data_IF_958170857764
#
_entry.id   IF_958170857764
#
_cell.length_a   1.000
_cell.length_b   1.000
_cell.length_c   1.000
_cell.angle_alpha   90.00
_cell.angle_beta   90.00
_cell.angle_gamma   90.00
#
_symmetry.space_group_name_H-M   'P 1'
#
loop_
_entity.id
_entity.type
_entity.pdbx_description
1 polymer ?
2 polymer ?
3 polymer ?
4 non-polymer ?
5 water ?
#
# COMPACT_ATOMS: atom_id res chain seq x y z
N UNK A 1 -3.39 -15.14 21.21
CA UNK A 1 -4.24 -14.53 20.15
C UNK A 1 -3.64 -14.72 18.76
N UNK A 2 -4.49 -14.69 17.73
CA UNK A 2 -4.04 -14.87 16.34
C UNK A 2 -3.19 -13.72 15.84
N UNK A 3 -2.12 -14.08 15.13
CA UNK A 3 -1.20 -13.11 14.57
C UNK A 3 -0.91 -13.46 13.11
N UNK A 4 -1.95 -13.76 12.31
CA UNK A 4 -1.72 -14.13 10.91
C UNK A 4 -1.27 -12.91 10.10
N UNK A 5 -0.10 -13.06 9.50
CA UNK A 5 0.49 -11.99 8.71
C UNK A 5 1.63 -12.55 7.88
N UNK A 6 1.74 -12.05 6.65
CA UNK A 6 2.78 -12.52 5.77
C UNK A 6 3.20 -11.50 4.74
N UNK A 7 4.37 -11.74 4.17
CA UNK A 7 4.92 -10.96 3.06
C UNK A 7 5.79 -11.96 2.34
N UNK A 8 5.64 -12.02 1.02
CA UNK A 8 6.38 -12.94 0.21
C UNK A 8 6.81 -12.20 -1.04
N UNK A 9 7.98 -12.55 -1.56
CA UNK A 9 8.48 -11.89 -2.74
C UNK A 9 8.83 -12.89 -3.82
N UNK A 10 9.27 -12.38 -4.96
CA UNK A 10 9.65 -13.22 -6.08
C UNK A 10 11.17 -13.27 -6.23
N UNK A 11 11.68 -14.45 -6.53
CA UNK A 11 13.10 -14.66 -6.75
C UNK A 11 13.24 -15.81 -7.74
N UNK A 12 12.84 -17.00 -7.33
CA UNK A 12 12.88 -18.20 -8.16
C UNK A 12 11.49 -18.82 -8.22
N UNK A 13 10.53 -18.12 -8.87
CA UNK A 13 9.17 -18.62 -8.97
C UNK A 13 8.90 -19.61 -10.08
N UNK A 14 8.08 -20.63 -9.80
CA UNK A 14 7.76 -21.60 -10.85
C UNK A 14 6.77 -20.89 -11.76
N UNK A 15 7.09 -20.83 -13.05
CA UNK A 15 6.20 -20.19 -14.01
C UNK A 15 5.17 -21.19 -14.46
N UNK A 16 4.10 -20.64 -15.05
CA UNK A 16 3.01 -21.48 -15.51
C UNK A 16 1.73 -21.11 -14.81
N UNK A 17 0.68 -20.94 -15.61
CA UNK A 17 -0.61 -20.60 -15.09
C UNK A 17 -0.70 -19.11 -14.85
N UNK A 18 -1.90 -18.66 -14.52
CA UNK A 18 -2.14 -17.25 -14.28
C UNK A 18 -2.02 -16.85 -12.81
N UNK A 19 -1.82 -17.82 -11.92
CA UNK A 19 -1.64 -17.49 -10.51
C UNK A 19 -0.20 -17.00 -10.36
N UNK A 20 -0.02 -15.87 -9.68
CA UNK A 20 1.30 -15.30 -9.47
C UNK A 20 1.83 -15.85 -8.15
N UNK A 21 2.91 -16.61 -8.26
CA UNK A 21 3.51 -17.23 -7.09
C UNK A 21 4.69 -16.46 -6.53
N UNK A 22 4.56 -16.05 -5.27
CA UNK A 22 5.62 -15.35 -4.57
C UNK A 22 6.30 -16.45 -3.72
N UNK A 23 7.33 -17.04 -4.31
CA UNK A 23 8.10 -18.14 -3.73
C UNK A 23 8.97 -17.90 -2.51
N UNK A 24 9.41 -16.65 -2.32
CA UNK A 24 10.31 -16.35 -1.21
C UNK A 24 9.65 -15.58 -0.10
N UNK A 25 9.49 -16.29 1.01
CA UNK A 25 8.88 -15.76 2.22
C UNK A 25 9.83 -14.90 3.03
N UNK A 26 9.35 -13.72 3.41
CA UNK A 26 10.11 -12.81 4.25
C UNK A 26 9.48 -13.00 5.65
N UNK A 27 8.15 -13.05 5.68
CA UNK A 27 7.40 -13.21 6.92
C UNK A 27 6.18 -14.07 6.65
N UNK A 28 5.86 -14.91 7.62
CA UNK A 28 4.74 -15.83 7.49
C UNK A 28 4.30 -16.31 8.87
N UNK A 29 3.83 -15.39 9.71
CA UNK A 29 3.37 -15.74 11.05
C UNK A 29 2.09 -16.59 10.93
N UNK A 30 2.21 -17.81 11.43
CA UNK A 30 1.17 -18.85 11.45
C UNK A 30 1.01 -19.53 10.10
N UNK A 31 2.05 -19.38 9.29
CA UNK A 31 2.12 -19.96 7.95
C UNK A 31 0.84 -20.00 7.13
N UNK A 32 0.13 -18.86 7.02
CA UNK A 32 -1.11 -18.81 6.23
C UNK A 32 -0.81 -18.95 4.74
N UNK A 33 0.31 -18.36 4.33
CA UNK A 33 0.76 -18.34 2.93
C UNK A 33 1.58 -19.54 2.51
N UNK A 34 1.18 -20.15 1.39
CA UNK A 34 1.86 -21.32 0.82
C UNK A 34 2.78 -20.82 -0.31
N UNK A 35 4.09 -20.83 -0.06
CA UNK A 35 5.06 -20.35 -1.04
C UNK A 35 5.16 -21.20 -2.29
N UNK A 36 4.62 -22.41 -2.23
CA UNK A 36 4.64 -23.32 -3.38
C UNK A 36 3.48 -23.05 -4.36
N UNK A 37 2.38 -22.46 -3.88
CA UNK A 37 1.19 -22.18 -4.71
C UNK A 37 0.77 -20.70 -4.87
N UNK A 38 1.33 -19.82 -4.03
CA UNK A 38 1.00 -18.40 -4.09
C UNK A 38 -0.32 -18.08 -3.42
N UNK A 39 -0.86 -19.04 -2.69
CA UNK A 39 -2.14 -18.87 -2.01
C UNK A 39 -2.06 -18.73 -0.52
N UNK A 40 -2.88 -17.81 -0.02
CA UNK A 40 -3.02 -17.56 1.39
C UNK A 40 -4.24 -18.40 1.78
N UNK A 41 -4.21 -18.98 2.97
CA UNK A 41 -5.30 -19.79 3.47
C UNK A 41 -5.73 -19.21 4.81
N UNK A 42 -7.01 -18.87 4.89
CA UNK A 42 -7.57 -18.31 6.11
C UNK A 42 -7.86 -19.40 7.15
N UNK A 43 -7.35 -19.19 8.37
CA UNK A 43 -7.58 -20.12 9.46
C UNK A 43 -8.52 -19.38 10.37
N UNK A 44 -8.12 -18.17 10.75
CA UNK A 44 -8.89 -17.29 11.63
C UNK A 44 -9.87 -16.42 10.84
N UNK A 45 -11.18 -16.63 11.04
CA UNK A 45 -12.23 -15.86 10.37
C UNK A 45 -12.11 -14.39 10.78
N UNK A 46 -12.31 -13.49 9.82
CA UNK A 46 -12.23 -12.08 10.14
C UNK A 46 -11.93 -11.20 8.94
N UNK A 47 -11.61 -9.95 9.23
CA UNK A 47 -11.28 -8.98 8.21
C UNK A 47 -9.77 -8.90 8.07
N UNK A 48 -9.31 -9.11 6.84
CA UNK A 48 -7.89 -9.08 6.49
C UNK A 48 -7.62 -8.00 5.42
N UNK A 49 -6.40 -7.49 5.39
CA UNK A 49 -6.02 -6.54 4.37
C UNK A 49 -4.96 -7.24 3.51
N UNK A 50 -5.11 -7.15 2.19
CA UNK A 50 -4.17 -7.73 1.25
C UNK A 50 -3.71 -6.65 0.28
N UNK A 51 -2.45 -6.71 -0.08
CA UNK A 51 -1.89 -5.73 -0.99
C UNK A 51 -0.69 -6.29 -1.77
N UNK A 52 -0.47 -5.73 -2.95
CA UNK A 52 0.66 -6.17 -3.76
C UNK A 52 1.34 -4.98 -4.44
N UNK A 53 2.62 -5.14 -4.71
CA UNK A 53 3.41 -4.14 -5.42
C UNK A 53 4.25 -5.03 -6.33
N UNK A 54 3.86 -5.09 -7.60
CA UNK A 54 4.53 -5.93 -8.58
C UNK A 54 5.23 -5.14 -9.68
N UNK A 55 6.42 -5.63 -10.00
CA UNK A 55 7.27 -5.02 -10.99
C UNK A 55 7.10 -5.55 -12.41
N UNK A 56 6.96 -4.62 -13.34
CA UNK A 56 6.80 -4.95 -14.75
C UNK A 56 7.56 -3.94 -15.62
N UNK A 57 7.88 -4.35 -16.84
CA UNK A 57 8.57 -3.48 -17.77
C UNK A 57 7.71 -3.23 -18.99
N UNK A 58 6.61 -3.97 -19.11
CA UNK A 58 5.73 -3.78 -20.25
C UNK A 58 4.27 -3.55 -19.94
N UNK A 59 3.54 -4.65 -19.92
CA UNK A 59 2.11 -4.60 -19.69
C UNK A 59 1.67 -5.63 -18.68
N UNK A 60 1.03 -5.14 -17.63
CA UNK A 60 0.57 -6.04 -16.59
C UNK A 60 -0.76 -5.62 -15.98
N UNK A 61 -1.61 -6.62 -15.76
CA UNK A 61 -2.90 -6.41 -15.14
C UNK A 61 -3.00 -7.53 -14.11
N UNK A 62 -3.22 -7.14 -12.86
CA UNK A 62 -3.31 -8.08 -11.75
C UNK A 62 -4.56 -7.91 -10.93
N UNK A 63 -5.02 -9.01 -10.34
CA UNK A 63 -6.21 -8.96 -9.52
C UNK A 63 -6.04 -9.82 -8.27
N UNK A 64 -6.59 -9.37 -7.14
CA UNK A 64 -6.54 -10.17 -5.92
C UNK A 64 -7.85 -10.96 -6.00
N UNK A 65 -7.70 -12.27 -6.07
CA UNK A 65 -8.81 -13.21 -6.18
C UNK A 65 -8.89 -14.02 -4.89
N UNK A 66 -10.07 -14.54 -4.59
CA UNK A 66 -10.23 -15.37 -3.41
C UNK A 66 -11.12 -16.56 -3.78
N UNK A 67 -11.23 -17.53 -2.87
CA UNK A 67 -12.11 -18.67 -3.09
C UNK A 67 -12.78 -19.01 -1.75
N UNK A 68 -13.99 -19.52 -1.80
CA UNK A 68 -14.73 -19.93 -0.61
C UNK A 68 -15.52 -21.16 -1.04
N UNK A 69 -15.34 -22.25 -0.29
CA UNK A 69 -15.99 -23.54 -0.58
C UNK A 69 -15.55 -23.98 -1.97
N UNK A 70 -14.31 -23.68 -2.34
CA UNK A 70 -13.79 -24.06 -3.64
C UNK A 70 -14.28 -23.17 -4.78
N UNK A 71 -15.22 -22.28 -4.48
CA UNK A 71 -15.82 -21.36 -5.48
C UNK A 71 -14.98 -20.08 -5.62
N UNK A 72 -14.47 -19.86 -6.83
CA UNK A 72 -13.65 -18.70 -7.15
C UNK A 72 -14.44 -17.39 -7.21
N UNK A 73 -13.92 -16.36 -6.55
CA UNK A 73 -14.55 -15.04 -6.51
C UNK A 73 -13.62 -13.99 -7.10
N UNK A 74 -13.87 -13.64 -8.35
CA UNK A 74 -13.08 -12.65 -9.07
C UNK A 74 -13.36 -11.29 -8.44
N UNK A 75 -12.38 -10.38 -8.52
CA UNK A 75 -12.51 -9.06 -7.94
C UNK A 75 -11.88 -7.95 -8.79
N UNK A 76 -11.50 -6.87 -8.12
CA UNK A 76 -10.88 -5.72 -8.74
C UNK A 76 -9.56 -6.03 -9.45
N UNK A 77 -9.27 -5.22 -10.47
CA UNK A 77 -8.06 -5.37 -11.23
C UNK A 77 -7.24 -4.09 -11.11
N UNK A 78 -5.94 -4.21 -11.36
CA UNK A 78 -5.03 -3.07 -11.31
C UNK A 78 -3.97 -3.29 -12.38
N UNK A 79 -3.83 -2.31 -13.25
CA UNK A 79 -2.89 -2.42 -14.35
C UNK A 79 -1.91 -1.29 -14.55
N UNK A 80 -0.84 -1.61 -15.28
CA UNK A 80 0.13 -0.62 -15.70
C UNK A 80 0.40 -1.01 -17.17
N UNK A 81 0.03 -0.15 -18.10
CA UNK A 81 0.22 -0.45 -19.52
C UNK A 81 1.20 0.51 -20.24
N UNK A 82 2.15 1.06 -19.47
CA UNK A 82 3.15 1.97 -20.02
C UNK A 82 3.80 1.32 -21.25
N UNK A 83 4.28 0.09 -21.09
CA UNK A 83 4.84 -0.66 -22.22
C UNK A 83 6.06 -0.03 -22.86
N UNK A 84 6.98 0.49 -22.06
CA UNK A 84 8.19 1.14 -22.58
C UNK A 84 9.49 0.41 -22.26
N UNK A 85 9.38 -0.77 -21.64
CA UNK A 85 10.55 -1.56 -21.29
C UNK A 85 11.23 -1.10 -20.02
N UNK A 86 10.61 -0.17 -19.31
CA UNK A 86 11.16 0.37 -18.07
C UNK A 86 10.36 -0.07 -16.85
N UNK A 87 11.03 -0.15 -15.71
CA UNK A 87 10.40 -0.56 -14.46
C UNK A 87 9.18 0.27 -14.13
N UNK A 88 8.11 -0.43 -13.81
CA UNK A 88 6.86 0.20 -13.42
C UNK A 88 6.28 -0.70 -12.35
N UNK A 89 5.85 -0.08 -11.26
CA UNK A 89 5.24 -0.82 -10.18
C UNK A 89 3.73 -0.66 -10.20
N UNK A 90 3.02 -1.78 -10.42
CA UNK A 90 1.56 -1.75 -10.39
C UNK A 90 1.26 -2.14 -8.94
N UNK A 91 0.28 -1.49 -8.34
CA UNK A 91 -0.07 -1.79 -6.96
C UNK A 91 -1.58 -1.90 -6.79
N UNK A 92 -1.98 -2.57 -5.73
CA UNK A 92 -3.40 -2.73 -5.49
C UNK A 92 -3.58 -3.32 -4.11
N UNK A 93 -4.80 -3.24 -3.60
CA UNK A 93 -5.06 -3.78 -2.28
C UNK A 93 -6.49 -3.59 -1.87
N UNK A 94 -6.90 -4.37 -0.88
CA UNK A 94 -8.27 -4.31 -0.36
C UNK A 94 -8.45 -5.11 0.90
N UNK A 95 -9.54 -4.80 1.60
CA UNK A 95 -9.89 -5.53 2.79
C UNK A 95 -10.83 -6.64 2.27
N UNK A 96 -10.65 -7.83 2.82
CA UNK A 96 -11.50 -8.96 2.49
C UNK A 96 -11.98 -9.62 3.78
N UNK A 97 -13.27 -9.89 3.87
CA UNK A 97 -13.81 -10.60 5.03
C UNK A 97 -13.68 -12.07 4.62
N UNK A 98 -12.91 -12.85 5.37
CA UNK A 98 -12.70 -14.25 5.06
C UNK A 98 -13.29 -15.21 6.09
N UNK A 99 -13.68 -16.38 5.61
CA UNK A 99 -14.20 -17.43 6.47
C UNK A 99 -13.08 -18.48 6.49
N UNK A 100 -13.15 -19.36 7.47
CA UNK A 100 -12.21 -20.47 7.64
C UNK A 100 -12.16 -21.27 6.33
N UNK A 101 -10.95 -21.50 5.82
CA UNK A 101 -10.83 -22.25 4.59
C UNK A 101 -10.73 -21.43 3.32
N UNK A 102 -11.10 -20.15 3.37
CA UNK A 102 -11.03 -19.32 2.19
C UNK A 102 -9.57 -19.15 1.77
N UNK A 103 -9.36 -18.97 0.47
CA UNK A 103 -8.04 -18.78 -0.06
C UNK A 103 -7.97 -17.48 -0.84
N UNK A 104 -6.82 -16.82 -0.77
CA UNK A 104 -6.59 -15.55 -1.44
C UNK A 104 -5.28 -15.61 -2.23
N UNK A 105 -5.26 -15.04 -3.42
CA UNK A 105 -4.06 -15.06 -4.23
C UNK A 105 -4.11 -13.99 -5.31
N UNK A 106 -2.98 -13.73 -5.93
CA UNK A 106 -2.89 -12.75 -7.00
C UNK A 106 -2.85 -13.48 -8.33
N UNK A 107 -3.67 -13.01 -9.27
CA UNK A 107 -3.74 -13.60 -10.59
C UNK A 107 -3.43 -12.57 -11.66
N UNK A 108 -2.78 -13.02 -12.73
CA UNK A 108 -2.44 -12.12 -13.82
C UNK A 108 -3.34 -12.35 -15.01
N UNK A 109 -3.49 -11.31 -15.82
CA UNK A 109 -4.28 -11.38 -17.02
C UNK A 109 -3.33 -12.12 -18.00
N UNK A 110 -3.82 -13.17 -18.67
CA UNK A 110 -2.96 -13.92 -19.61
C UNK A 110 -2.44 -13.10 -20.78
N UNK A 111 -3.22 -12.09 -21.18
CA UNK A 111 -2.83 -11.22 -22.29
C UNK A 111 -1.96 -10.04 -21.86
N UNK A 112 -1.88 -9.80 -20.55
CA UNK A 112 -1.05 -8.71 -20.01
C UNK A 112 -0.50 -9.23 -18.68
N UNK A 113 0.48 -10.12 -18.75
CA UNK A 113 1.04 -10.68 -17.54
C UNK A 113 2.54 -10.61 -17.35
N UNK A 114 3.19 -9.60 -17.91
CA UNK A 114 4.63 -9.49 -17.73
C UNK A 114 5.08 -9.04 -16.36
N UNK A 115 5.81 -9.94 -15.69
CA UNK A 115 6.35 -9.66 -14.38
C UNK A 115 7.87 -9.82 -14.43
N UNK A 116 8.56 -8.79 -13.96
CA UNK A 116 10.02 -8.78 -13.94
C UNK A 116 10.60 -10.00 -13.23
N UNK A 117 11.60 -10.61 -13.87
CA UNK A 117 12.32 -11.75 -13.31
C UNK A 117 13.79 -11.35 -13.25
N UNK A 118 14.30 -11.18 -12.03
CA UNK A 118 15.68 -10.78 -11.85
C UNK A 118 16.07 -10.37 -10.43
N UNK A 119 17.30 -9.87 -10.29
CA UNK A 119 17.82 -9.45 -9.00
C UNK A 119 17.92 -7.93 -8.78
N UNK A 120 17.57 -7.15 -9.79
CA UNK A 120 17.63 -5.69 -9.67
C UNK A 120 16.59 -5.12 -8.70
N UNK A 121 15.38 -5.66 -8.75
CA UNK A 121 14.31 -5.20 -7.87
C UNK A 121 13.30 -6.29 -7.57
N UNK A 122 12.40 -6.00 -6.63
CA UNK A 122 11.42 -6.95 -6.14
C UNK A 122 9.93 -6.64 -6.26
N UNK A 123 9.14 -7.73 -6.27
CA UNK A 123 7.68 -7.69 -6.29
C UNK A 123 7.26 -8.36 -4.98
N UNK A 124 6.26 -7.80 -4.33
CA UNK A 124 5.80 -8.30 -3.04
C UNK A 124 4.29 -8.53 -2.97
N UNK A 125 3.90 -9.51 -2.15
CA UNK A 125 2.51 -9.85 -1.87
C UNK A 125 2.46 -9.91 -0.35
N UNK A 126 1.56 -9.12 0.25
CA UNK A 126 1.42 -9.04 1.70
C UNK A 126 -0.03 -9.16 2.17
N UNK A 127 -0.19 -9.59 3.42
CA UNK A 127 -1.51 -9.72 3.97
C UNK A 127 -1.45 -9.87 5.47
N UNK A 128 -2.50 -9.41 6.14
CA UNK A 128 -2.57 -9.55 7.58
C UNK A 128 -3.97 -9.37 8.09
N UNK A 129 -4.21 -9.95 9.26
CA UNK A 129 -5.51 -9.88 9.90
C UNK A 129 -5.66 -8.47 10.49
N UNK A 130 -6.85 -7.90 10.36
CA UNK A 130 -7.17 -6.57 10.88
C UNK A 130 -7.90 -6.83 12.21
N UNK A 131 -8.88 -7.73 12.16
CA UNK A 131 -9.61 -8.16 13.37
C UNK A 131 -10.46 -9.41 13.09
N UNK A 132 -10.49 -10.35 14.05
CA UNK A 132 -11.25 -11.60 13.91
C UNK A 132 -12.76 -11.39 14.01
N UNK A 133 -13.53 -12.33 13.46
CA UNK A 133 -14.99 -12.19 13.49
C UNK A 133 -15.69 -12.63 14.78
N UNK B 1 -1.14 -2.41 26.92
CA UNK B 1 -1.79 -1.96 25.64
C UNK B 1 -0.79 -1.09 24.86
N UNK B 2 -0.16 -1.70 23.87
CA UNK B 2 0.88 -1.07 23.04
C UNK B 2 0.51 -0.50 21.67
N UNK B 3 0.06 0.75 21.65
CA UNK B 3 -0.35 1.45 20.43
C UNK B 3 0.84 2.13 19.75
N UNK B 4 1.42 1.46 18.76
CA UNK B 4 2.58 1.98 18.04
C UNK B 4 2.35 2.22 16.55
N UNK B 5 2.51 3.48 16.14
CA UNK B 5 2.33 3.83 14.74
C UNK B 5 3.03 5.12 14.37
N UNK B 6 3.50 5.20 13.13
CA UNK B 6 4.14 6.43 12.67
C UNK B 6 3.91 6.64 11.18
N UNK B 7 3.78 7.91 10.81
CA UNK B 7 3.64 8.36 9.42
C UNK B 7 4.46 9.65 9.32
N UNK B 8 5.48 9.64 8.48
CA UNK B 8 6.31 10.84 8.32
C UNK B 8 6.59 11.12 6.84
N UNK B 9 6.55 12.40 6.48
CA UNK B 9 6.82 12.82 5.11
C UNK B 9 8.16 13.55 5.02
N UNK B 10 8.73 13.56 3.82
CA UNK B 10 9.99 14.25 3.56
C UNK B 10 9.68 15.65 3.00
N UNK B 11 10.20 16.69 3.66
CA UNK B 11 9.99 18.06 3.23
C UNK B 11 11.34 18.76 2.99
N UNK B 12 12.42 18.15 3.46
CA UNK B 12 13.76 18.69 3.29
C UNK B 12 14.08 18.76 1.79
N UNK B 13 14.47 19.95 1.34
CA UNK B 13 14.80 20.16 -0.06
C UNK B 13 16.29 19.99 -0.32
N UNK B 14 16.71 18.73 -0.41
CA UNK B 14 18.10 18.38 -0.66
C UNK B 14 18.12 17.02 -1.36
N UNK B 15 18.99 16.84 -2.37
CA UNK B 15 19.04 15.56 -3.06
C UNK B 15 19.46 14.40 -2.17
N UNK B 16 19.18 13.19 -2.65
CA UNK B 16 19.53 11.97 -1.95
C UNK B 16 20.81 11.40 -2.56
N UNK B 17 21.73 11.02 -1.68
CA UNK B 17 23.00 10.44 -2.11
C UNK B 17 22.86 8.92 -2.05
N UNK B 18 23.70 8.21 -2.81
CA UNK B 18 23.67 6.75 -2.84
C UNK B 18 23.97 6.18 -1.45
N UNK B 19 23.17 5.19 -1.03
CA UNK B 19 23.28 4.50 0.26
C UNK B 19 22.92 5.37 1.46
N UNK B 20 22.33 6.53 1.18
CA UNK B 20 21.93 7.44 2.24
C UNK B 20 20.60 7.06 2.87
N UNK B 21 20.56 7.08 4.20
CA UNK B 21 19.33 6.80 4.91
C UNK B 21 18.38 7.93 4.52
N UNK B 22 17.24 7.58 3.92
CA UNK B 22 16.25 8.56 3.50
C UNK B 22 15.48 9.06 4.71
N UNK B 23 15.65 10.33 5.02
CA UNK B 23 14.99 10.92 6.15
C UNK B 23 13.61 11.53 5.87
N UNK B 24 12.63 11.20 6.70
CA UNK B 24 11.30 11.78 6.58
C UNK B 24 11.17 12.65 7.83
N UNK B 25 11.60 13.89 7.69
CA UNK B 25 11.63 14.89 8.75
C UNK B 25 10.31 15.38 9.32
N UNK B 26 9.26 15.31 8.51
CA UNK B 26 7.95 15.79 8.97
C UNK B 26 7.05 14.68 9.47
N UNK B 27 6.79 14.69 10.77
CA UNK B 27 5.92 13.66 11.34
C UNK B 27 4.46 14.08 11.42
N UNK B 28 3.60 13.21 10.91
CA UNK B 28 2.16 13.44 10.94
C UNK B 28 1.66 12.69 12.18
N UNK B 29 2.20 11.48 12.37
CA UNK B 29 1.85 10.60 13.49
C UNK B 29 3.11 9.91 14.01
N UNK B 30 3.19 9.73 15.33
CA UNK B 30 4.33 9.05 15.94
C UNK B 30 3.98 8.50 17.34
N UNK B 31 2.95 7.67 17.39
CA UNK B 31 2.49 7.05 18.64
C UNK B 31 3.58 6.14 19.20
N UNK B 32 3.91 6.37 20.47
CA UNK B 32 4.95 5.65 21.22
C UNK B 32 6.34 6.16 20.84
N UNK B 33 6.37 7.22 20.04
CA UNK B 33 7.60 7.86 19.58
C UNK B 33 8.78 6.91 19.37
N UNK B 34 8.53 5.85 18.58
CA UNK B 34 9.56 4.86 18.25
C UNK B 34 10.21 5.19 16.93
N UNK B 35 9.66 6.20 16.24
CA UNK B 35 10.22 6.65 14.98
C UNK B 35 10.95 7.99 15.26
N UNK B 36 12.14 8.14 14.69
CA UNK B 36 12.96 9.34 14.85
C UNK B 36 13.08 10.17 13.56
N UNK B 37 12.46 11.36 13.53
CA UNK B 37 12.47 12.27 12.38
C UNK B 37 13.86 12.66 11.89
N UNK B 38 14.80 12.83 12.83
CA UNK B 38 16.16 13.23 12.53
C UNK B 38 16.98 12.28 11.68
N UNK B 39 16.65 11.00 11.78
CA UNK B 39 17.35 9.95 11.06
C UNK B 39 16.48 9.30 10.00
N UNK B 40 15.17 9.21 10.27
CA UNK B 40 14.26 8.57 9.34
C UNK B 40 14.22 7.07 9.63
N UNK B 41 14.63 6.68 10.85
CA UNK B 41 14.65 5.28 11.24
C UNK B 41 13.63 4.95 12.31
N UNK B 42 13.09 3.74 12.20
CA UNK B 42 12.16 3.26 13.19
C UNK B 42 13.00 2.30 14.03
N UNK B 43 12.84 2.36 15.36
CA UNK B 43 13.57 1.46 16.25
C UNK B 43 12.59 0.73 17.15
N UNK B 44 12.62 -0.59 17.03
CA UNK B 44 11.74 -1.43 17.80
C UNK B 44 12.00 -1.44 19.30
N UNK B 45 10.97 -1.08 20.07
CA UNK B 45 11.01 -1.09 21.53
C UNK B 45 10.30 -2.40 21.92
N UNK B 46 9.07 -2.54 21.42
CA UNK B 46 8.21 -3.68 21.64
C UNK B 46 8.38 -4.66 20.49
N UNK B 47 8.94 -5.85 20.75
CA UNK B 47 9.14 -6.83 19.68
C UNK B 47 7.81 -7.37 19.17
N UNK B 48 7.77 -7.74 17.90
CA UNK B 48 6.55 -8.25 17.31
C UNK B 48 6.44 -8.11 15.80
N UNK B 49 5.22 -8.19 15.28
CA UNK B 49 4.97 -8.08 13.86
C UNK B 49 4.54 -6.67 13.47
N UNK B 50 5.23 -6.13 12.48
CA UNK B 50 4.96 -4.78 11.98
C UNK B 50 4.74 -4.73 10.48
N UNK B 51 4.00 -3.73 10.02
CA UNK B 51 3.82 -3.53 8.60
C UNK B 51 4.43 -2.15 8.31
N UNK B 52 5.29 -2.12 7.30
CA UNK B 52 5.97 -0.91 6.86
C UNK B 52 5.61 -0.60 5.42
N UNK B 53 5.42 0.70 5.14
CA UNK B 53 5.00 1.11 3.81
C UNK B 53 5.42 2.53 3.45
N UNK B 54 5.49 2.81 2.16
CA UNK B 54 5.85 4.15 1.73
C UNK B 54 5.26 4.45 0.36
N UNK B 55 5.12 5.74 0.08
CA UNK B 55 4.64 6.22 -1.20
C UNK B 55 5.61 7.35 -1.53
N UNK B 56 6.35 7.18 -2.61
CA UNK B 56 7.33 8.19 -3.00
C UNK B 56 7.01 8.88 -4.31
N UNK B 57 6.90 10.21 -4.29
CA UNK B 57 6.66 10.97 -5.51
C UNK B 57 8.05 11.06 -6.13
N UNK B 58 8.10 11.15 -7.45
CA UNK B 58 9.38 11.22 -8.13
C UNK B 58 9.25 11.82 -9.52
N UNK B 59 10.35 12.37 -10.02
CA UNK B 59 10.40 13.02 -11.31
C UNK B 59 11.31 12.25 -12.27
N UNK B 60 11.81 11.10 -11.81
CA UNK B 60 12.68 10.29 -12.65
C UNK B 60 12.80 8.86 -12.13
N UNK B 61 13.92 8.20 -12.43
CA UNK B 61 14.13 6.82 -11.98
C UNK B 61 14.42 6.81 -10.49
N UNK B 62 13.75 5.89 -9.79
CA UNK B 62 13.91 5.77 -8.35
C UNK B 62 13.96 4.33 -7.84
N UNK B 63 14.97 4.05 -7.03
CA UNK B 63 15.12 2.75 -6.39
C UNK B 63 15.40 2.98 -4.92
N UNK B 64 14.73 2.19 -4.08
CA UNK B 64 14.87 2.29 -2.62
C UNK B 64 15.06 0.92 -1.98
N UNK B 65 15.95 0.84 -1.00
CA UNK B 65 16.18 -0.43 -0.31
C UNK B 65 15.52 -0.36 1.04
N UNK B 66 14.74 -1.39 1.37
CA UNK B 66 14.10 -1.44 2.68
C UNK B 66 15.18 -2.14 3.53
N UNK B 67 15.51 -1.52 4.66
CA UNK B 67 16.55 -2.03 5.55
C UNK B 67 16.05 -2.46 6.91
N UNK B 68 16.74 -3.45 7.47
CA UNK B 68 16.45 -4.00 8.79
C UNK B 68 17.76 -4.39 9.47
N UNK B 69 17.78 -4.35 10.79
CA UNK B 69 18.99 -4.71 11.52
C UNK B 69 19.14 -4.01 12.86
N UNK B 70 20.21 -4.35 13.59
CA UNK B 70 20.51 -3.76 14.90
C UNK B 70 21.63 -2.71 14.80
N UNK B 71 22.88 -3.16 14.97
CA UNK B 71 24.06 -2.28 14.90
C UNK B 71 24.56 -2.37 13.46
N UNK B 72 24.13 -3.41 12.77
CA UNK B 72 24.48 -3.60 11.37
C UNK B 72 23.18 -3.84 10.62
N UNK B 73 22.88 -2.96 9.68
CA UNK B 73 21.66 -3.08 8.90
C UNK B 73 21.87 -3.94 7.66
N UNK B 74 20.79 -4.58 7.23
CA UNK B 74 20.79 -5.43 6.04
C UNK B 74 19.55 -5.09 5.22
N UNK B 75 19.57 -5.47 3.95
CA UNK B 75 18.44 -5.15 3.09
C UNK B 75 17.47 -6.30 2.89
N UNK B 76 16.20 -6.01 3.15
CA UNK B 76 15.13 -6.99 2.99
C UNK B 76 14.84 -7.08 1.50
N UNK B 77 14.45 -5.95 0.92
CA UNK B 77 14.18 -5.89 -0.51
C UNK B 77 14.59 -4.56 -1.13
N UNK B 78 14.46 -4.50 -2.44
CA UNK B 78 14.75 -3.29 -3.20
C UNK B 78 13.54 -3.02 -4.09
N UNK B 79 13.01 -1.80 -4.02
CA UNK B 79 11.88 -1.40 -4.86
C UNK B 79 12.35 -0.38 -5.90
N UNK B 80 12.16 -0.71 -7.18
CA UNK B 80 12.54 0.21 -8.25
C UNK B 80 11.32 0.59 -9.09
N UNK B 81 11.29 1.84 -9.54
CA UNK B 81 10.21 2.33 -10.37
C UNK B 81 10.76 3.46 -11.21
N UNK B 82 10.71 3.27 -12.51
CA UNK B 82 11.25 4.23 -13.44
C UNK B 82 10.27 5.18 -14.06
N UNK B 83 10.78 6.35 -14.41
CA UNK B 83 10.00 7.40 -15.04
C UNK B 83 10.91 8.14 -16.00
N UNK B 84 10.45 8.24 -17.24
CA UNK B 84 11.20 8.92 -18.30
C UNK B 84 10.47 10.23 -18.61
N UNK B 85 11.10 11.35 -18.29
CA UNK B 85 10.55 12.68 -18.54
C UNK B 85 9.09 12.83 -18.11
N UNK B 86 8.81 12.44 -16.88
CA UNK B 86 7.47 12.53 -16.33
C UNK B 86 7.47 12.40 -14.80
N UNK B 87 6.30 12.62 -14.19
CA UNK B 87 6.17 12.51 -12.74
C UNK B 87 5.44 11.23 -12.36
N UNK B 88 5.83 10.67 -11.23
CA UNK B 88 5.25 9.42 -10.75
C UNK B 88 5.12 9.35 -9.25
N UNK B 89 4.31 8.40 -8.81
CA UNK B 89 4.19 8.12 -7.39
C UNK B 89 4.32 6.60 -7.34
N UNK B 90 5.27 6.12 -6.54
CA UNK B 90 5.48 4.69 -6.44
C UNK B 90 5.29 4.23 -5.01
N UNK B 91 5.17 2.92 -4.83
CA UNK B 91 4.97 2.42 -3.49
C UNK B 91 5.63 1.05 -3.25
N UNK B 92 5.83 0.77 -1.97
CA UNK B 92 6.44 -0.47 -1.54
C UNK B 92 5.91 -0.72 -0.15
N UNK B 93 5.96 -1.98 0.28
CA UNK B 93 5.49 -2.34 1.60
C UNK B 93 6.01 -3.70 2.02
N UNK B 94 6.07 -3.92 3.34
CA UNK B 94 6.58 -5.18 3.86
C UNK B 94 6.14 -5.46 5.29
N UNK B 95 5.83 -6.73 5.55
CA UNK B 95 5.48 -7.19 6.88
C UNK B 95 6.81 -7.77 7.39
N UNK B 96 7.23 -7.32 8.57
CA UNK B 96 8.48 -7.77 9.17
C UNK B 96 8.30 -8.14 10.64
N UNK B 97 8.91 -9.26 11.06
CA UNK B 97 8.86 -9.65 12.46
C UNK B 97 10.10 -8.94 13.04
N UNK B 98 9.84 -8.11 14.04
CA UNK B 98 10.87 -7.33 14.69
C UNK B 98 11.22 -7.72 16.12
N UNK B 99 12.53 -7.67 16.40
CA UNK B 99 13.07 -7.96 17.73
C UNK B 99 13.40 -6.61 18.37
N UNK B 100 13.38 -6.55 19.70
CA UNK B 100 13.70 -5.31 20.40
C UNK B 100 15.06 -4.81 19.94
N UNK B 101 15.18 -3.49 19.74
CA UNK B 101 16.43 -2.92 19.33
C UNK B 101 16.72 -2.86 17.84
N UNK B 102 15.97 -3.61 17.03
CA UNK B 102 16.19 -3.59 15.59
C UNK B 102 15.59 -2.31 15.02
N UNK B 103 16.21 -1.79 13.96
CA UNK B 103 15.67 -0.61 13.33
C UNK B 103 15.38 -0.85 11.85
N UNK B 104 14.29 -0.24 11.39
CA UNK B 104 13.85 -0.33 10.01
C UNK B 104 13.85 1.08 9.41
N UNK B 105 14.35 1.16 8.18
CA UNK B 105 14.41 2.43 7.47
C UNK B 105 14.63 2.23 5.98
N UNK B 106 14.45 3.30 5.22
CA UNK B 106 14.64 3.27 3.78
C UNK B 106 15.97 3.93 3.45
N UNK B 107 16.67 3.33 2.50
CA UNK B 107 17.99 3.79 2.07
C UNK B 107 17.98 4.09 0.57
N UNK B 108 18.49 5.26 0.21
CA UNK B 108 18.55 5.68 -1.18
C UNK B 108 19.58 4.87 -1.95
N UNK B 109 19.45 4.91 -3.27
CA UNK B 109 20.36 4.19 -4.16
C UNK B 109 20.92 5.16 -5.20
N UNK B 110 21.45 4.57 -6.27
CA UNK B 110 22.01 5.29 -7.39
C UNK B 110 20.88 6.04 -8.12
N UNK B 111 19.65 5.51 -8.04
CA UNK B 111 18.46 6.14 -8.64
C UNK B 111 17.81 6.84 -7.45
N UNK B 112 18.03 8.15 -7.37
CA UNK B 112 17.56 8.96 -6.26
C UNK B 112 16.54 10.03 -6.56
N UNK B 113 15.85 9.91 -7.69
CA UNK B 113 14.84 10.90 -8.02
C UNK B 113 13.65 10.74 -7.07
N UNK B 114 13.64 11.55 -6.01
CA UNK B 114 12.57 11.54 -5.03
C UNK B 114 12.18 12.98 -4.69
N UNK B 115 10.88 13.28 -4.79
CA UNK B 115 10.35 14.60 -4.49
C UNK B 115 9.68 14.62 -3.12
N UNK B 116 9.96 15.68 -2.36
CA UNK B 116 9.38 15.84 -1.04
C UNK B 116 8.87 17.27 -0.93
N UNK B 117 7.60 17.45 -1.23
CA UNK B 117 7.03 18.80 -1.20
C UNK B 117 5.51 18.84 -1.13
N UNK B 118 5.03 20.06 -0.88
CA UNK B 118 3.60 20.34 -0.83
C UNK B 118 3.05 20.06 -2.23
N UNK B 119 2.05 19.19 -2.31
CA UNK B 119 1.43 18.87 -3.59
C UNK B 119 2.09 17.74 -4.37
N UNK B 120 3.08 17.10 -3.75
CA UNK B 120 3.83 16.00 -4.35
C UNK B 120 4.63 15.40 -3.20
N UNK B 121 3.94 14.67 -2.35
CA UNK B 121 4.52 14.08 -1.16
C UNK B 121 5.28 12.76 -1.28
N UNK B 122 6.10 12.51 -0.27
CA UNK B 122 6.85 11.26 -0.12
C UNK B 122 6.65 10.94 1.36
N UNK B 123 5.99 9.81 1.62
CA UNK B 123 5.68 9.41 2.99
C UNK B 123 6.17 8.01 3.38
N UNK B 124 6.52 7.85 4.65
CA UNK B 124 7.00 6.57 5.18
C UNK B 124 6.19 6.31 6.44
N UNK B 125 5.61 5.12 6.50
CA UNK B 125 4.79 4.74 7.64
C UNK B 125 5.06 3.34 8.15
N UNK B 126 4.64 3.11 9.39
CA UNK B 126 4.82 1.81 9.99
C UNK B 126 3.91 1.66 11.19
N UNK B 127 3.43 0.44 11.42
CA UNK B 127 2.59 0.21 12.57
C UNK B 127 2.72 -1.22 13.06
N UNK B 128 2.44 -1.38 14.35
CA UNK B 128 2.51 -2.68 14.98
C UNK B 128 1.23 -3.44 14.65
N UNK B 129 1.39 -4.68 14.20
CA UNK B 129 0.27 -5.56 13.88
C UNK B 129 -0.10 -6.37 15.12
N UNK B 130 0.87 -7.14 15.65
CA UNK B 130 0.68 -7.97 16.84
C UNK B 130 1.98 -8.02 17.67
N UNK B 131 1.87 -7.76 18.99
CA UNK B 131 3.03 -7.78 19.89
C UNK B 131 3.55 -9.19 20.15
N UNK B 132 4.88 -9.37 20.21
CA UNK B 132 5.47 -10.67 20.50
C UNK B 132 5.22 -11.04 21.99
N UNK C 1 -20.32 -1.47 15.37
CA UNK C 1 -19.31 -2.23 16.17
C UNK C 1 -18.30 -1.32 16.89
N UNK C 2 -17.37 -2.00 17.54
CA UNK C 2 -16.27 -1.40 18.29
C UNK C 2 -15.02 -1.44 17.40
N UNK C 3 -15.23 -1.76 16.13
CA UNK C 3 -14.15 -1.78 15.15
C UNK C 3 -14.60 -0.86 14.00
N UNK C 4 -13.72 -0.69 13.02
CA UNK C 4 -14.03 0.14 11.85
C UNK C 4 -13.18 -0.29 10.66
N UNK C 5 -13.86 -0.64 9.58
CA UNK C 5 -13.17 -1.08 8.37
C UNK C 5 -14.01 -0.84 7.11
N UNK C 6 -13.33 -0.53 6.02
CA UNK C 6 -14.01 -0.34 4.74
C UNK C 6 -13.08 -0.43 3.56
N UNK C 7 -13.68 -0.84 2.45
CA UNK C 7 -13.01 -0.88 1.16
C UNK C 7 -14.13 -0.49 0.20
N UNK C 8 -13.97 0.67 -0.42
CA UNK C 8 -14.96 1.14 -1.39
C UNK C 8 -14.26 1.34 -2.72
N UNK C 9 -15.04 1.34 -3.79
CA UNK C 9 -14.50 1.48 -5.11
C UNK C 9 -15.36 2.46 -5.91
N UNK C 10 -14.75 2.97 -6.97
CA UNK C 10 -15.39 3.91 -7.82
C UNK C 10 -15.83 3.21 -9.08
N UNK C 11 -17.14 3.02 -9.22
CA UNK C 11 -17.63 2.34 -10.39
C UNK C 11 -18.44 3.25 -11.31
N UNK C 12 -17.68 3.87 -12.20
CA UNK C 12 -18.23 4.78 -13.17
C UNK C 12 -17.10 5.11 -14.15
N UNK C 13 -17.48 5.34 -15.40
CA UNK C 13 -16.54 5.63 -16.47
C UNK C 13 -16.15 7.12 -16.52
N UNK C 14 -17.00 7.96 -15.94
CA UNK C 14 -16.74 9.39 -15.91
C UNK C 14 -15.84 9.70 -14.73
N UNK C 15 -14.79 10.51 -14.94
CA UNK C 15 -13.87 10.84 -13.85
C UNK C 15 -14.51 11.88 -12.93
N UNK C 16 -13.85 12.17 -11.80
CA UNK C 16 -14.42 13.17 -10.89
C UNK C 16 -14.35 14.55 -11.54
N UNK C 17 -15.06 15.51 -10.96
CA UNK C 17 -15.01 16.87 -11.46
C UNK C 17 -13.69 17.41 -10.89
N UNK C 18 -13.05 18.33 -11.62
CA UNK C 18 -11.79 18.93 -11.16
C UNK C 18 -11.98 19.60 -9.81
N UNK C 19 -10.92 19.63 -9.00
CA UNK C 19 -10.98 20.27 -7.70
C UNK C 19 -12.24 19.92 -6.91
N UNK C 20 -12.51 18.64 -6.81
CA UNK C 20 -13.68 18.18 -6.06
C UNK C 20 -13.36 16.93 -5.27
N UNK C 21 -14.29 16.55 -4.41
CA UNK C 21 -14.16 15.38 -3.60
C UNK C 21 -14.37 14.11 -4.46
N UNK C 22 -13.52 13.10 -4.26
CA UNK C 22 -13.66 11.86 -5.02
C UNK C 22 -14.68 10.95 -4.37
N UNK C 23 -15.77 10.70 -5.08
CA UNK C 23 -16.82 9.84 -4.57
C UNK C 23 -16.61 8.37 -4.96
N UNK C 24 -16.67 7.48 -3.97
CA UNK C 24 -16.55 6.05 -4.22
C UNK C 24 -17.98 5.54 -3.97
N UNK C 25 -18.67 5.20 -5.05
CA UNK C 25 -20.08 4.79 -4.99
C UNK C 25 -20.41 3.34 -4.65
N UNK C 26 -19.45 2.46 -4.86
CA UNK C 26 -19.64 1.03 -4.64
C UNK C 26 -18.87 0.53 -3.44
N UNK C 27 -19.49 -0.41 -2.73
CA UNK C 27 -18.90 -0.98 -1.53
C UNK C 27 -18.49 -2.43 -1.69
N UNK C 28 -17.28 -2.76 -1.21
CA UNK C 28 -16.80 -4.14 -1.25
C UNK C 28 -17.01 -4.63 0.20
N UNK C 29 -16.66 -3.77 1.17
CA UNK C 29 -16.90 -4.06 2.59
C UNK C 29 -17.07 -2.72 3.33
N UNK C 30 -18.06 -2.64 4.22
CA UNK C 30 -18.34 -1.41 4.96
C UNK C 30 -19.38 -1.76 6.03
N UNK C 31 -19.03 -2.71 6.92
CA UNK C 31 -19.94 -3.16 7.98
C UNK C 31 -20.51 -2.15 8.98
N UNK C 32 -19.73 -1.14 9.36
CA UNK C 32 -20.20 -0.15 10.32
C UNK C 32 -20.88 1.06 9.64
N UNK C 33 -20.78 1.12 8.31
CA UNK C 33 -21.37 2.22 7.57
C UNK C 33 -20.59 3.50 7.77
N UNK C 34 -19.31 3.34 8.13
CA UNK C 34 -18.40 4.46 8.39
C UNK C 34 -18.10 5.30 7.17
N UNK C 35 -18.05 4.66 6.00
CA UNK C 35 -17.84 5.39 4.76
C UNK C 35 -19.26 5.57 4.21
N UNK C 36 -19.60 6.81 3.86
CA UNK C 36 -20.92 7.15 3.35
C UNK C 36 -20.83 7.40 1.85
N UNK C 37 -21.41 6.51 1.06
CA UNK C 37 -21.38 6.64 -0.39
C UNK C 37 -22.23 7.78 -0.90
N UNK C 38 -23.11 8.33 -0.06
CA UNK C 38 -23.96 9.43 -0.49
C UNK C 38 -23.24 10.77 -0.50
N UNK C 39 -22.23 10.88 0.36
CA UNK C 39 -21.44 12.11 0.48
C UNK C 39 -19.97 11.87 0.04
N UNK C 40 -19.57 10.60 -0.03
CA UNK C 40 -18.20 10.27 -0.41
C UNK C 40 -17.24 10.52 0.75
N UNK C 41 -17.78 10.53 1.96
CA UNK C 41 -16.99 10.79 3.15
C UNK C 41 -17.03 9.70 4.20
N UNK C 42 -15.89 9.53 4.85
CA UNK C 42 -15.78 8.60 5.95
C UNK C 42 -15.99 9.52 7.17
N UNK C 43 -16.73 9.04 8.16
CA UNK C 43 -16.94 9.80 9.39
C UNK C 43 -16.63 8.87 10.55
N UNK C 44 -15.74 9.32 11.42
CA UNK C 44 -15.32 8.53 12.58
C UNK C 44 -16.43 8.32 13.61
N UNK C 45 -16.62 7.05 13.96
CA UNK C 45 -17.59 6.64 14.97
C UNK C 45 -16.75 6.21 16.19
N UNK C 46 -15.76 5.36 15.92
CA UNK C 46 -14.86 4.85 16.95
C UNK C 46 -13.51 5.55 16.92
N UNK C 47 -13.20 6.32 17.97
CA UNK C 47 -11.92 7.04 18.02
C UNK C 47 -10.74 6.08 18.05
N UNK C 48 -9.60 6.57 17.57
CA UNK C 48 -8.40 5.74 17.56
C UNK C 48 -7.52 5.92 16.33
N UNK C 49 -6.49 5.08 16.23
CA UNK C 49 -5.55 5.12 15.11
C UNK C 49 -6.01 4.32 13.89
N UNK C 50 -6.12 5.03 12.78
CA UNK C 50 -6.54 4.45 11.52
C UNK C 50 -5.47 4.44 10.46
N UNK C 51 -5.63 3.52 9.50
CA UNK C 51 -4.74 3.49 8.35
C UNK C 51 -5.69 3.72 7.16
N UNK C 52 -5.29 4.62 6.27
CA UNK C 52 -6.05 4.92 5.05
C UNK C 52 -5.10 4.70 3.86
N UNK C 53 -5.61 4.05 2.82
CA UNK C 53 -4.82 3.77 1.64
C UNK C 53 -5.74 3.70 0.41
N UNK C 54 -5.21 4.09 -0.75
CA UNK C 54 -5.99 4.05 -1.98
C UNK C 54 -5.06 3.66 -3.13
N UNK C 55 -5.66 3.12 -4.18
CA UNK C 55 -4.96 2.73 -5.41
C UNK C 55 -5.94 3.17 -6.50
N UNK C 56 -5.61 4.26 -7.18
CA UNK C 56 -6.46 4.83 -8.24
C UNK C 56 -5.88 4.69 -9.64
N UNK C 57 -6.65 4.07 -10.53
CA UNK C 57 -6.25 3.85 -11.92
C UNK C 57 -6.56 5.09 -12.75
N UNK C 58 -5.61 5.44 -13.61
CA UNK C 58 -5.77 6.62 -14.45
C UNK C 58 -5.04 6.51 -15.79
N UNK C 59 -5.55 7.24 -16.79
CA UNK C 59 -4.96 7.24 -18.13
C UNK C 59 -4.58 8.65 -18.62
N UNK C 60 -4.55 9.58 -17.66
CA UNK C 60 -4.14 10.97 -17.87
C UNK C 60 -3.70 11.42 -16.47
N UNK C 61 -3.19 12.64 -16.36
CA UNK C 61 -2.69 13.14 -15.08
C UNK C 61 -3.70 13.06 -13.93
N UNK C 62 -3.22 12.60 -12.78
CA UNK C 62 -4.07 12.48 -11.61
C UNK C 62 -3.33 12.75 -10.30
N UNK C 63 -3.91 13.63 -9.50
CA UNK C 63 -3.37 13.92 -8.18
C UNK C 63 -4.50 13.61 -7.20
N UNK C 64 -4.22 12.80 -6.19
CA UNK C 64 -5.22 12.47 -5.19
C UNK C 64 -4.73 13.12 -3.91
N UNK C 65 -5.66 13.78 -3.24
CA UNK C 65 -5.38 14.48 -2.01
C UNK C 65 -6.20 13.89 -0.89
N UNK C 66 -5.56 13.61 0.23
CA UNK C 66 -6.30 13.07 1.36
C UNK C 66 -6.57 14.21 2.35
N UNK C 67 -7.84 14.39 2.70
CA UNK C 67 -8.24 15.42 3.65
C UNK C 67 -8.73 14.80 4.95
N UNK C 68 -8.42 15.49 6.04
CA UNK C 68 -8.86 15.11 7.38
C UNK C 68 -9.48 16.36 8.02
N UNK C 69 -10.78 16.31 8.30
CA UNK C 69 -11.51 17.41 8.92
C UNK C 69 -11.17 18.79 8.33
N UNK C 70 -11.24 18.88 7.00
CA UNK C 70 -10.99 20.12 6.31
C UNK C 70 -9.54 20.45 5.98
N UNK C 71 -8.62 19.63 6.48
CA UNK C 71 -7.20 19.86 6.26
C UNK C 71 -6.55 18.85 5.29
N UNK C 72 -5.86 19.38 4.28
CA UNK C 72 -5.18 18.53 3.31
C UNK C 72 -3.99 17.90 4.02
N UNK C 73 -3.99 16.58 4.10
CA UNK C 73 -2.92 15.85 4.79
C UNK C 73 -1.76 15.44 3.88
N UNK C 74 -2.10 14.85 2.73
CA UNK C 74 -1.12 14.39 1.76
C UNK C 74 -1.65 14.50 0.34
N UNK C 75 -0.72 14.60 -0.60
CA UNK C 75 -1.04 14.71 -2.03
C UNK C 75 -0.08 13.82 -2.81
N UNK C 76 -0.60 12.98 -3.70
CA UNK C 76 0.26 12.16 -4.56
C UNK C 76 -0.21 12.30 -5.99
N UNK C 77 0.75 12.51 -6.88
CA UNK C 77 0.46 12.70 -8.29
C UNK C 77 1.15 11.74 -9.23
N UNK C 78 0.41 11.34 -10.25
CA UNK C 78 0.93 10.44 -11.26
C UNK C 78 0.62 11.02 -12.64
N UNK C 79 1.63 11.09 -13.50
CA UNK C 79 1.47 11.61 -14.84
C UNK C 79 1.56 10.49 -15.84
N UNK C 80 0.65 10.52 -16.81
CA UNK C 80 0.61 9.51 -17.84
C UNK C 80 -0.09 10.03 -19.08
N UNK C 81 0.37 9.51 -20.21
CA UNK C 81 -0.20 9.85 -21.49
C UNK C 81 -0.81 8.60 -22.13
N UNK C 82 -2.13 8.58 -22.17
CA UNK C 82 -2.89 7.49 -22.79
C UNK C 82 -2.86 6.10 -22.18
N UNK C 83 -1.72 5.73 -21.61
CA UNK C 83 -1.62 4.41 -21.01
C UNK C 83 -2.07 4.45 -19.57
N UNK C 84 -2.32 3.27 -19.04
CA UNK C 84 -2.84 3.11 -17.69
C UNK C 84 -1.78 2.88 -16.62
N UNK C 85 -1.90 3.64 -15.53
CA UNK C 85 -1.02 3.49 -14.38
C UNK C 85 -1.86 3.56 -13.11
N UNK C 86 -1.26 3.25 -11.96
CA UNK C 86 -1.98 3.30 -10.69
C UNK C 86 -1.33 4.27 -9.73
N UNK C 87 -2.11 5.23 -9.28
CA UNK C 87 -1.67 6.24 -8.33
C UNK C 87 -2.00 5.68 -6.95
N UNK C 88 -1.00 5.60 -6.07
CA UNK C 88 -1.25 5.08 -4.74
C UNK C 88 -0.85 6.08 -3.67
N UNK C 89 -1.49 5.94 -2.51
CA UNK C 89 -1.21 6.83 -1.42
C UNK C 89 -1.80 6.28 -0.13
N UNK C 90 -1.27 6.75 0.99
CA UNK C 90 -1.76 6.29 2.27
C UNK C 90 -1.15 7.02 3.45
N UNK C 91 -1.82 6.91 4.61
CA UNK C 91 -1.35 7.60 5.80
C UNK C 91 -2.01 7.06 7.07
N UNK C 92 -1.27 7.11 8.18
CA UNK C 92 -1.82 6.68 9.48
C UNK C 92 -2.29 7.94 10.20
N UNK C 93 -3.52 7.91 10.69
CA UNK C 93 -4.11 9.05 11.40
C UNK C 93 -4.86 8.66 12.68
N UNK C 94 -4.60 9.38 13.77
CA UNK C 94 -5.25 9.13 15.04
C UNK C 94 -6.46 10.06 15.11
N UNK C 95 -7.63 9.47 14.88
CA UNK C 95 -8.85 10.26 14.83
C UNK C 95 -9.74 10.28 16.05
N UNK C 96 -10.53 11.34 16.14
CA UNK C 96 -11.47 11.57 17.22
C UNK C 96 -12.91 11.42 16.69
N UNK C 97 -13.86 11.13 17.58
CA UNK C 97 -15.26 10.96 17.17
C UNK C 97 -15.77 12.13 16.34
N UNK C 98 -16.42 11.80 15.23
CA UNK C 98 -16.99 12.80 14.35
C UNK C 98 -16.12 13.31 13.22
N UNK C 99 -14.82 13.03 13.29
CA UNK C 99 -13.89 13.49 12.27
C UNK C 99 -14.12 12.88 10.89
N UNK C 100 -14.06 13.72 9.86
CA UNK C 100 -14.27 13.28 8.50
C UNK C 100 -12.97 13.09 7.74
N UNK C 101 -12.92 12.04 6.93
CA UNK C 101 -11.78 11.76 6.07
C UNK C 101 -12.28 11.47 4.66
N UNK C 102 -11.63 12.09 3.68
CA UNK C 102 -12.02 11.88 2.29
C UNK C 102 -10.86 12.13 1.35
N UNK C 103 -11.06 11.73 0.10
CA UNK C 103 -10.08 11.92 -0.95
C UNK C 103 -10.64 12.96 -1.92
N UNK C 104 -9.75 13.72 -2.54
CA UNK C 104 -10.13 14.74 -3.51
C UNK C 104 -9.11 14.79 -4.64
N UNK C 105 -9.50 15.45 -5.73
CA UNK C 105 -8.57 15.64 -6.85
C UNK C 105 -8.36 17.16 -7.02
N UNK C 106 -7.29 17.54 -7.72
CA UNK C 106 -7.07 18.96 -7.97
C UNK C 106 -7.34 19.21 -9.48
N UNK C 107 -6.48 19.95 -10.19
CA UNK C 107 -6.73 20.19 -11.64
C UNK C 107 -6.44 18.92 -12.42
N UNK C 108 -5.68 18.01 -11.80
CA UNK C 108 -5.33 16.71 -12.38
C UNK C 108 -6.34 15.76 -11.71
N UNK C 109 -7.38 15.40 -12.48
CA UNK C 109 -8.50 14.63 -11.97
C UNK C 109 -8.83 13.31 -12.64
N UNK C 110 -8.02 12.89 -13.57
CA UNK C 110 -8.34 11.67 -14.28
C UNK C 110 -8.36 10.39 -13.47
N UNK C 111 -9.46 9.65 -13.60
CA UNK C 111 -9.63 8.37 -12.93
C UNK C 111 -10.27 7.41 -13.89
N UNK C 112 -10.03 7.62 -15.17
CA UNK C 112 -10.57 6.74 -16.19
C UNK C 112 -9.58 5.63 -16.43
N UNK C 113 -9.76 4.53 -15.73
CA UNK C 113 -8.87 3.40 -15.91
C UNK C 113 -9.32 2.59 -17.11
N UNK C 114 -8.37 1.87 -17.70
CA UNK C 114 -8.69 1.03 -18.84
C UNK C 114 -9.56 -0.11 -18.31
N UNK C 115 -10.19 -0.83 -19.23
CA UNK C 115 -11.03 -1.97 -18.92
C UNK C 115 -10.14 -2.94 -18.12
N UNK C 116 -10.50 -3.20 -16.86
CA UNK C 116 -9.73 -4.10 -16.02
C UNK C 116 -8.86 -3.46 -14.93
N UNK C 117 -8.80 -2.13 -14.92
CA UNK C 117 -8.00 -1.43 -13.92
C UNK C 117 -8.97 -0.54 -13.15
N UNK C 118 -9.08 -0.81 -11.86
CA UNK C 118 -10.01 -0.09 -11.00
C UNK C 118 -9.40 0.89 -10.00
N UNK C 119 -10.28 1.51 -9.20
CA UNK C 119 -9.87 2.47 -8.18
C UNK C 119 -10.55 2.09 -6.86
N UNK C 120 -9.73 2.01 -5.83
CA UNK C 120 -10.16 1.61 -4.50
C UNK C 120 -9.66 2.55 -3.38
N UNK C 121 -10.45 2.63 -2.31
CA UNK C 121 -10.13 3.44 -1.14
C UNK C 121 -10.50 2.58 0.07
N UNK C 122 -9.50 2.33 0.91
CA UNK C 122 -9.70 1.51 2.11
C UNK C 122 -9.30 2.27 3.36
N UNK C 123 -9.89 1.85 4.47
CA UNK C 123 -9.58 2.47 5.73
C UNK C 123 -9.94 1.50 6.86
N UNK C 124 -9.13 1.45 7.91
CA UNK C 124 -9.46 0.58 9.03
C UNK C 124 -8.78 0.97 10.33
N UNK C 125 -9.54 0.80 11.40
CA UNK C 125 -9.09 1.10 12.75
C UNK C 125 -8.13 0.01 13.22
N UNK C 126 -6.96 0.45 13.69
CA UNK C 126 -5.94 -0.46 14.21
C UNK C 126 -5.92 -0.46 15.74
N UNK C 127 -5.85 0.73 16.34
CA UNK C 127 -5.79 0.83 17.81
C UNK C 127 -6.90 1.65 18.44
N UNK C 128 -7.80 0.98 19.17
CA UNK C 128 -8.92 1.63 19.85
C UNK C 128 -8.43 2.59 20.93
N UNK C 129 -9.24 3.61 21.24
CA UNK C 129 -9.00 4.51 22.38
C UNK C 129 -10.16 5.50 22.63
X LIG D 1 6.92 4.60 -13.02
#
# INVERSE_FOLDING_TARGET
QPRPAFSAIRRNPPMGGNVVIFDTVITNQEEPYQNHSGRFVCTVPGYYYFTFQVLSQWEICLSIVSSSRGQVRRSLGFCDTTNKGLFQVVSGGMVLQLQQGDQVWVEKDPKKGHIYQGSEADSVFSGFLIFPS
TQKIAFSATRTINVPLRRDQTIRFDHVITNMNNNYEPRSGKFTCKVPGLYYFTYHASSRGNLCVNLMRGRERAQKVVTFCDYAYNTFQVTTGGMVLKLEQGENVFLQATDKNSLLGMEGANSIFSGFLLFPD
KFQSVFTVTRQTHQPPAPNSLIRFNAVLTNPQGDYDTSTGKFTCKVPGLYYFVYHASHTANLCVLLYRSGVKVVTFCGHTSKTNQVNSGGVLLRLQVGEEVWLAVNDYYDMVGIQGSDSVFSGFLLFPD
CA CA
#
